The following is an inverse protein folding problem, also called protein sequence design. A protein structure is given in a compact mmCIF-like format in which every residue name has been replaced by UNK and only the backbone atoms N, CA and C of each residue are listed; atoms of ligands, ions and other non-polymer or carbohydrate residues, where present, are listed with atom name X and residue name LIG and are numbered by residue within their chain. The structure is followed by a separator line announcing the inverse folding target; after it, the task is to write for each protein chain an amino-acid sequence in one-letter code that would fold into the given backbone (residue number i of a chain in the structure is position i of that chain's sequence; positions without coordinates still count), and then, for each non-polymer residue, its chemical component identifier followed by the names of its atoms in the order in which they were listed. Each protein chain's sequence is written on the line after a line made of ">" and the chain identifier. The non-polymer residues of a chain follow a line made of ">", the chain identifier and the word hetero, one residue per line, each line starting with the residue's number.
data_IF_652884020624
#
_entry.id   IF_652884020624
#
_cell.length_a   1.000
_cell.length_b   1.000
_cell.length_c   1.000
_cell.angle_alpha   90.00
_cell.angle_beta   90.00
_cell.angle_gamma   90.00
#
_symmetry.space_group_name_H-M   'P 1'
#
loop_
_entity.id
_entity.type
_entity.pdbx_description
1 polymer ?
#
# COMPACT_ATOMS: atom_id res chain seq x y z
N UNK A 1 1.25 -16.27 9.76
CA UNK A 1 2.79 -14.77 9.34
C UNK A 1 2.41 -14.05 10.42
N UNK A 2 3.65 -13.44 10.94
CA UNK A 2 3.11 -11.68 11.41
C UNK A 2 2.70 -10.54 10.58
N UNK A 3 2.04 -9.91 11.60
CA UNK A 3 1.76 -8.38 10.50
C UNK A 3 3.37 -7.40 9.76
N UNK A 4 4.47 -8.00 10.37
CA UNK A 4 5.36 -7.36 9.83
C UNK A 4 5.89 -8.04 8.58
N UNK A 5 5.56 -9.39 8.83
CA UNK A 5 5.82 -10.30 7.46
C UNK A 5 4.97 -9.91 6.11
N UNK A 6 3.45 -9.47 6.55
CA UNK A 6 2.71 -8.77 5.65
C UNK A 6 2.89 -7.53 4.79
N UNK A 7 3.24 -6.69 5.94
CA UNK A 7 4.06 -5.54 5.40
C UNK A 7 5.20 -5.11 4.42
N UNK A 8 5.96 -6.07 4.62
CA UNK A 8 7.26 -6.22 3.42
C UNK A 8 6.69 -6.68 2.24
N UNK A 9 5.67 -7.97 2.39
CA UNK A 9 5.40 -8.41 1.11
C UNK A 9 4.45 -7.07 0.19
N UNK A 10 3.51 -6.10 0.75
CA UNK A 10 2.54 -5.07 0.78
C UNK A 10 3.45 -4.36 -0.12
N UNK A 11 4.53 -3.74 0.70
CA UNK A 11 5.47 -3.09 0.65
C UNK A 11 6.05 -3.03 -1.05
N UNK A 12 6.65 -4.70 -1.08
CA UNK A 12 6.87 -5.50 -2.84
C UNK A 12 6.57 -5.64 -3.40
N UNK A 13 4.79 -5.44 -3.21
CA UNK A 13 4.09 -5.73 -4.17
C UNK A 13 3.63 -4.08 -4.94
N UNK A 14 3.52 -3.44 -4.06
CA UNK A 14 3.83 -1.93 -4.91
C UNK A 14 4.74 -1.34 -5.46
N UNK A 15 6.50 -1.85 -4.72
CA UNK A 15 7.51 -1.47 -5.23
C UNK A 15 7.68 -2.03 -6.50
N UNK A 16 6.86 -3.20 -6.75
CA UNK A 16 6.87 -4.18 -8.07
C UNK A 16 5.56 -3.52 -9.44
N UNK A 17 5.08 -2.56 -9.07
CA UNK A 17 4.03 -1.61 -10.25
C UNK A 17 2.58 -2.11 -9.29
N UNK A 18 2.67 -2.96 -8.39
CA UNK A 18 1.25 -3.26 -7.78
C UNK A 18 0.58 -2.34 -7.50
N UNK A 19 -1.04 -2.52 -7.20
CA UNK A 19 -1.30 -0.97 -6.75
C UNK A 19 -2.09 -1.36 -5.37
N UNK A 20 -2.57 -0.10 -4.49
CA UNK A 20 -3.45 -0.79 -3.20
C UNK A 20 -4.40 -1.76 -3.37
N UNK A 21 -4.85 -1.73 -4.49
CA UNK A 21 -6.22 -3.19 -4.55
C UNK A 21 -5.87 -4.32 -4.90
N UNK A 22 -4.38 -4.56 -5.26
CA UNK A 22 -3.91 -5.74 -5.36
C UNK A 22 -3.24 -6.10 -4.30
N UNK A 23 -2.94 -4.94 -3.05
CA UNK A 23 -2.41 -5.34 -1.64
C UNK A 23 -3.71 -5.48 -1.06
N UNK A 24 -5.36 -4.97 -1.19
CA UNK A 24 -6.45 -5.29 -0.72
C UNK A 24 -6.95 -6.57 -1.04
N UNK A 25 -6.60 -7.36 -2.20
CA UNK A 25 -7.14 -8.15 -2.54
C UNK A 25 -6.40 -9.70 -1.91
N UNK A 26 -4.97 -9.36 -2.19
CA UNK A 26 -4.36 -10.55 -1.15
C UNK A 26 -4.45 -10.30 0.55
N UNK A 27 -4.24 -8.67 1.22
CA UNK A 27 -4.37 -9.40 2.65
C UNK A 27 -5.67 -8.37 3.14
N UNK A 28 -6.91 -8.71 2.87
CA UNK A 28 -7.92 -7.75 2.63
C UNK A 28 -8.14 -7.49 4.34
N UNK A 29 -7.85 -7.87 5.80
CA UNK A 29 -8.01 -7.66 7.07
C UNK A 29 -6.74 -7.11 7.56
N UNK A 30 -5.30 -7.35 7.26
CA UNK A 30 -4.35 -6.64 7.43
C UNK A 30 -4.39 -4.80 6.47
N UNK A 31 -4.93 -4.87 5.46
CA UNK A 31 -4.87 -4.01 4.45
C UNK A 31 -6.37 -2.60 5.02
N UNK A 32 -7.27 -3.29 6.09
CA UNK A 32 -8.40 -2.37 6.65
C UNK A 32 -7.50 -1.52 7.76
N UNK A 33 -7.04 -2.22 8.48
CA UNK A 33 -6.02 -1.64 9.60
C UNK A 33 -5.02 -0.94 9.31
N UNK A 34 -4.00 -1.21 7.95
CA UNK A 34 -2.85 -0.28 7.39
C UNK A 34 -2.85 0.11 5.97
N UNK A 35 -4.38 0.44 5.11
CA UNK A 35 -3.90 1.24 4.47
C UNK A 35 -3.58 2.19 3.78
N UNK A 36 -3.86 3.15 4.90
CA UNK A 36 -2.82 4.55 4.61
C UNK A 36 -1.77 4.20 4.02
N UNK A 37 -0.83 3.88 4.89
CA UNK A 37 0.46 3.60 4.92
C UNK A 37 0.33 3.31 3.34
N UNK A 38 0.01 2.15 2.74
CA UNK A 38 -0.03 1.60 1.38
C UNK A 38 -0.23 2.19 -0.04
N UNK A 39 -1.45 3.00 0.18
CA UNK A 39 -1.90 4.32 -0.21
C UNK A 39 -1.19 5.24 -0.62
N UNK A 40 -0.16 5.97 0.73
CA UNK A 40 0.80 7.06 0.78
C UNK A 40 2.31 6.49 -0.22
N UNK A 41 2.23 5.45 -0.18
CA UNK A 41 3.44 4.65 -0.34
C UNK A 41 3.29 4.57 -2.11
N UNK A 42 2.38 4.22 -2.47
CA UNK A 42 1.85 4.01 -4.04
C UNK A 42 2.27 5.08 -4.14
N UNK A 43 1.27 6.69 -3.83
CA UNK A 43 0.88 7.67 -4.56
C UNK A 43 2.61 8.18 -4.60
N UNK A 44 3.76 8.19 -3.89
CA UNK A 44 4.42 8.59 -3.67
C UNK A 44 5.99 8.45 -4.90
N UNK A 45 5.28 6.55 -4.86
CA UNK A 45 5.95 5.99 -6.22
C UNK A 45 5.75 6.58 -7.28
N UNK A 46 4.25 6.63 -7.45
CA UNK A 46 3.40 6.96 -8.82
C UNK A 46 3.10 8.54 -9.10
N UNK A 47 3.99 9.31 -8.30
CA UNK A 47 4.21 11.01 -8.43
C UNK A 47 3.03 11.67 -8.53
N UNK A 48 2.23 10.97 -7.92
CA UNK A 48 0.48 11.69 -7.99
C UNK A 48 0.51 12.78 -6.93
N UNK A 49 0.49 13.44 -7.23
CA UNK A 49 0.97 15.04 -6.49
C UNK A 49 0.30 15.04 -5.30
N UNK A 50 0.73 15.17 -4.40
CA UNK A 50 -0.25 15.08 -2.88
C UNK A 50 -1.56 16.03 -3.18
N UNK A 51 -2.54 15.43 -2.82
CA UNK A 51 -3.87 16.26 -3.00
C UNK A 51 -4.27 16.82 -1.75
N UNK A 52 -2.78 17.25 -1.06
CA UNK A 52 -2.66 18.48 0.16
C UNK A 52 -3.23 19.46 0.12
N UNK A 53 -4.76 20.05 -0.18
CA UNK A 53 -5.20 21.44 0.01
C UNK A 53 -4.89 22.79 -0.89
N UNK A 54 -4.85 22.70 -1.93
CA UNK A 54 -5.18 23.75 -2.51
C UNK A 54 -6.51 24.36 -2.28
#
# INVERSE_FOLDING_TARGET
>A
MSDENISERAASMILGGGTPRSVALQFPAWFVRNHEGIIRLWETINRRGWRGNE
#
